data_IF_082494101412
#
_entry.id   IF_082494101412
#
_cell.length_a   1.000
_cell.length_b   1.000
_cell.length_c   1.000
_cell.angle_alpha   90.00
_cell.angle_beta   90.00
_cell.angle_gamma   90.00
#
_symmetry.space_group_name_H-M   'P 1'
#
loop_
_entity.id
_entity.type
_entity.pdbx_description
1 polymer ?
#
# COMPACT_ATOMS: atom_id res chain seq x y z
N UNK A 1 -10.46 17.51 -16.91
CA UNK A 1 -8.86 17.36 -18.04
C UNK A 1 -8.03 16.39 -17.40
N UNK A 2 -8.50 15.16 -17.53
CA UNK A 2 -7.10 14.20 -16.83
C UNK A 2 -5.56 14.46 -17.67
N UNK A 3 -4.87 14.65 -16.96
CA UNK A 3 -3.63 14.15 -17.86
C UNK A 3 -3.64 12.94 -17.88
N UNK A 4 -3.38 12.67 -19.26
CA UNK A 4 -2.41 11.04 -19.24
C UNK A 4 -1.13 10.96 -18.82
N UNK A 5 -1.12 10.92 -17.16
CA UNK A 5 0.01 10.32 -16.98
C UNK A 5 1.15 9.29 -17.69
N UNK A 6 1.74 9.71 -18.80
CA UNK A 6 2.61 9.32 -19.60
C UNK A 6 3.99 8.13 -18.36
N UNK A 7 3.16 7.30 -18.35
CA UNK A 7 4.48 6.04 -17.63
C UNK A 7 5.25 5.46 -18.40
N UNK A 8 6.66 6.48 -18.54
CA UNK A 8 8.18 6.14 -19.02
C UNK A 8 8.16 4.68 -18.38
N UNK A 9 8.10 3.78 -19.86
CA UNK A 9 8.44 2.25 -19.11
C UNK A 9 9.49 1.82 -18.89
N UNK A 10 9.72 1.65 -17.74
CA UNK A 10 11.01 1.48 -16.65
C UNK A 10 11.41 0.03 -17.41
N UNK A 11 12.41 -0.23 -17.24
CA UNK A 11 13.16 -1.61 -17.51
C UNK A 11 13.15 -2.27 -16.24
N UNK A 12 13.45 -3.79 -15.85
CA UNK A 12 13.71 -4.64 -14.42
C UNK A 12 14.81 -3.99 -13.92
N UNK A 13 16.19 -3.87 -14.51
CA UNK A 13 17.23 -2.82 -14.06
C UNK A 13 17.15 -1.77 -13.72
N UNK A 14 16.35 -1.06 -14.39
CA UNK A 14 16.22 0.29 -13.72
C UNK A 14 15.48 0.62 -12.38
N UNK A 15 14.25 -0.52 -12.69
CA UNK A 15 13.87 -0.32 -11.27
C UNK A 15 14.66 -1.03 -9.95
N UNK A 16 15.03 -2.05 -10.41
CA UNK A 16 16.06 -2.22 -8.89
C UNK A 16 16.88 -1.13 -8.56
N UNK A 17 17.68 -0.73 -9.72
CA UNK A 17 18.91 0.78 -9.25
C UNK A 17 17.98 2.01 -8.57
N UNK A 18 16.59 2.04 -9.09
CA UNK A 18 15.05 3.19 -8.70
C UNK A 18 15.50 2.84 -6.95
N UNK A 19 15.21 1.48 -6.36
CA UNK A 19 14.96 1.33 -5.07
C UNK A 19 16.31 0.76 -4.24
N UNK A 20 17.29 0.78 -4.92
CA UNK A 20 18.20 1.18 -4.19
C UNK A 20 18.79 2.46 -4.29
N UNK A 21 18.24 3.26 -4.93
CA UNK A 21 18.94 5.15 -4.98
C UNK A 21 17.97 5.87 -4.24
N UNK A 22 16.69 5.43 -4.10
CA UNK A 22 15.55 6.02 -3.06
C UNK A 22 15.43 4.89 -1.73
N UNK A 23 15.41 5.62 -0.85
CA UNK A 23 15.18 5.34 0.66
C UNK A 23 14.03 4.24 0.48
N UNK A 24 13.87 3.56 1.56
CA UNK A 24 12.61 2.91 1.19
C UNK A 24 11.25 3.49 2.75
N UNK A 25 11.84 4.28 3.48
CA UNK A 25 10.76 5.55 3.63
C UNK A 25 10.47 6.60 2.99
N UNK A 26 10.77 6.69 1.75
CA UNK A 26 10.48 7.16 1.19
C UNK A 26 9.37 6.62 -0.13
N UNK A 27 9.27 5.43 -0.15
CA UNK A 27 8.50 4.59 -0.80
C UNK A 27 6.69 5.26 -0.64
N UNK A 28 6.68 6.50 -0.41
CA UNK A 28 5.18 6.84 -0.16
C UNK A 28 4.30 6.83 -1.47
N UNK A 29 2.85 7.86 -0.92
CA UNK A 29 1.99 7.92 -2.05
C UNK A 29 1.25 9.34 -1.42
N UNK A 30 0.22 9.72 -2.22
CA UNK A 30 -0.66 10.96 -1.75
C UNK A 30 -2.07 10.50 -1.19
N UNK A 31 -2.17 11.45 -0.48
CA UNK A 31 -3.78 11.30 -0.66
C UNK A 31 -4.56 11.00 -2.12
N UNK A 32 -3.83 11.72 -3.03
CA UNK A 32 -4.67 11.86 -4.53
C UNK A 32 -4.33 10.78 -5.15
N UNK A 33 -3.39 9.83 -5.21
CA UNK A 33 -3.32 8.69 -5.51
C UNK A 33 -4.15 7.77 -4.83
N UNK A 34 -4.16 7.46 -3.50
CA UNK A 34 -5.38 6.70 -2.68
C UNK A 34 -6.71 6.89 -3.37
N UNK A 35 -6.93 7.99 -3.69
CA UNK A 35 -8.46 8.14 -4.38
C UNK A 35 -8.52 7.64 -5.91
N UNK A 36 -7.68 8.05 -6.69
CA UNK A 36 -7.14 7.08 -7.89
C UNK A 36 -7.13 5.60 -7.85
N UNK A 37 -6.82 5.28 -6.89
CA UNK A 37 -6.43 3.81 -6.98
C UNK A 37 -7.98 2.99 -6.57
N UNK A 38 -8.96 3.86 -5.81
CA UNK A 38 -9.81 3.63 -5.51
C UNK A 38 -10.70 3.21 -6.80
N UNK A 39 -10.87 4.55 -7.84
CA UNK A 39 -11.42 4.69 -8.68
C UNK A 39 -11.03 3.75 -10.11
N UNK A 40 -10.04 3.30 -9.84
CA UNK A 40 -8.88 2.39 -10.66
C UNK A 40 -9.63 1.03 -10.52
N UNK A 41 -9.29 0.15 -9.00
CA UNK A 41 -9.70 -1.04 -8.56
C UNK A 41 -11.35 -0.97 -9.22
N UNK A 42 -11.83 0.55 -9.13
CA UNK A 42 -13.70 -0.17 -9.12
C UNK A 42 -13.85 -0.35 -10.65
N UNK A 43 -13.59 0.48 -11.83
CA UNK A 43 -13.27 0.26 -13.00
C UNK A 43 -12.42 -0.71 -13.36
N UNK A 44 -11.49 -1.29 -12.31
CA UNK A 44 -11.07 -2.81 -12.88
C UNK A 44 -12.05 -4.04 -13.00
N UNK A 45 -12.93 -3.77 -11.39
CA UNK A 45 -14.13 -4.27 -11.27
C UNK A 45 -14.97 -4.83 -12.37
N UNK A 46 -14.88 -3.37 -12.69
CA UNK A 46 -16.62 -3.38 -13.53
C UNK A 46 -16.23 -3.82 -14.72
N UNK A 47 -14.91 -3.53 -15.30
CA UNK A 47 -14.29 -4.75 -16.96
C UNK A 47 -14.38 -6.23 -16.78
N UNK A 48 -14.05 -6.39 -15.36
CA UNK A 48 -13.88 -8.23 -15.47
C UNK A 48 -12.66 -8.26 -15.26
N UNK A 49 -11.78 -7.46 -15.12
CA UNK A 49 -10.28 -7.61 -15.02
C UNK A 49 -9.72 -8.41 -13.33
N UNK A 50 -10.37 -7.21 -12.50
CA UNK A 50 -10.48 -7.97 -10.72
C UNK A 50 -11.89 -9.11 -10.57
N UNK A 51 -11.48 -10.00 -10.36
CA UNK A 51 -12.70 -10.79 -10.42
C UNK A 51 -12.75 -12.10 -9.03
N UNK A 52 -13.64 -12.13 -8.57
CA UNK A 52 -13.44 -13.28 -7.35
C UNK A 52 -12.88 -14.21 -7.54
N UNK A 53 -11.82 -14.34 -5.96
CA UNK A 53 -11.05 -16.18 -6.66
C UNK A 53 -11.59 -17.02 -5.31
N UNK A 54 -12.81 -18.13 -5.74
CA UNK A 54 -13.18 -19.17 -5.36
C UNK A 54 -13.62 -18.56 -3.64
N UNK A 55 -13.16 -19.48 -3.00
CA UNK A 55 -13.97 -19.44 -1.91
C UNK A 55 -12.99 -18.67 -0.87
N UNK A 56 -12.05 -17.82 -1.55
CA UNK A 56 -10.90 -17.89 -0.42
C UNK A 56 -11.18 -16.31 -0.54
N UNK A 57 -11.57 -15.21 -1.62
CA UNK A 57 -12.21 -13.96 -1.39
C UNK A 57 -13.49 -14.01 -2.45
N UNK A 58 -14.77 -13.89 -2.01
CA UNK A 58 -15.84 -14.13 -2.59
C UNK A 58 -17.22 -12.62 -2.43
N UNK A 59 -16.12 -11.77 -3.07
CA UNK A 59 -16.65 -10.37 -3.26
C UNK A 59 -17.90 -10.16 -4.75
N UNK A 60 -18.71 -9.25 -4.21
CA UNK A 60 -19.72 -8.68 -5.00
C UNK A 60 -19.01 -7.91 -5.97
N UNK A 61 -19.36 -8.01 -7.14
CA UNK A 61 -19.23 -6.77 -8.09
C UNK A 61 -19.84 -5.48 -7.99
N UNK A 62 -20.72 -5.40 -7.42
CA UNK A 62 -21.46 -4.13 -7.13
C UNK A 62 -21.03 -4.07 -5.92
N UNK A 63 -20.33 -4.45 -5.16
CA UNK A 63 -19.81 -3.77 -3.23
C UNK A 63 -18.86 -2.68 -3.41
N UNK A 64 -19.34 -1.62 -3.42
CA UNK A 64 -18.31 -0.60 -3.02
C UNK A 64 -18.12 0.00 -1.84
N UNK A 65 -18.65 -0.87 -0.76
CA UNK A 65 -18.41 -0.45 0.68
C UNK A 65 -17.30 -1.41 1.29
N UNK A 66 -17.16 -2.65 0.84
CA UNK A 66 -15.85 -3.93 1.58
C UNK A 66 -15.53 -4.00 0.13
N UNK A 67 -15.77 -4.52 -0.98
CA UNK A 67 -15.19 -4.92 -2.57
C UNK A 67 -13.88 -5.80 -1.81
N UNK A 68 -12.88 -6.55 -3.21
CA UNK A 68 -11.89 -7.82 -3.01
C UNK A 68 -11.08 -7.11 -1.66
N UNK A 69 -10.60 -8.27 -1.23
CA UNK A 69 -9.26 -8.39 -0.51
C UNK A 69 -8.12 -7.53 -1.22
N UNK A 70 -7.58 -7.01 -0.02
CA UNK A 70 -5.84 -6.32 -0.73
C UNK A 70 -5.08 -7.33 -1.23
N UNK A 71 -5.09 -9.22 -1.13
CA UNK A 71 -4.52 -10.15 -2.00
C UNK A 71 -4.86 -9.93 -3.55
N UNK A 72 -6.31 -9.96 -3.75
CA UNK A 72 -6.98 -10.15 -4.48
C UNK A 72 -6.78 -8.49 -5.51
N UNK A 73 -6.51 -7.41 -4.60
CA UNK A 73 -6.21 -6.20 -5.59
C UNK A 73 -4.77 -6.20 -5.99
N UNK A 74 -3.60 -7.06 -5.12
CA UNK A 74 -2.48 -7.14 -5.93
C UNK A 74 -2.10 -7.50 -6.52
N UNK A 75 -2.37 -9.23 -6.93
CA UNK A 75 -2.32 -9.63 -7.79
C UNK A 75 -3.09 -9.51 -9.18
N UNK A 76 -4.22 -9.13 -9.12
CA UNK A 76 -5.16 -9.15 -10.46
C UNK A 76 -4.88 -7.65 -10.97
N UNK A 77 -4.43 -6.59 -10.32
CA UNK A 77 -4.44 -5.19 -10.59
C UNK A 77 -2.66 -4.24 -10.10
N UNK A 78 -2.24 -4.45 -8.95
CA UNK A 78 -1.10 -3.72 -8.54
C UNK A 78 -0.10 -4.26 -9.01
N UNK A 79 0.03 -5.75 -9.63
CA UNK A 79 1.29 -6.58 -9.84
C UNK A 79 1.27 -6.22 -11.44
N UNK A 80 0.22 -6.64 -12.11
CA UNK A 80 -0.11 -6.34 -13.62
C UNK A 80 0.10 -4.73 -13.86
N UNK A 81 -0.19 -3.71 -13.22
CA UNK A 81 0.23 -2.32 -13.75
C UNK A 81 1.39 -2.25 -13.49
N UNK A 82 2.24 -2.63 -12.13
CA UNK A 82 3.78 -2.53 -12.54
C UNK A 82 4.47 -3.28 -12.96
N UNK A 83 4.46 -4.23 -13.41
CA UNK A 83 4.69 -5.12 -14.16
C UNK A 83 5.07 -4.53 -15.35
N UNK A 84 3.90 -4.10 -16.12
CA UNK A 84 4.14 -3.11 -17.18
C UNK A 84 4.80 -2.00 -17.36
N UNK A 85 4.96 -1.39 -15.72
CA UNK A 85 6.04 -0.35 -15.36
C UNK A 85 7.51 -0.94 -14.96
N UNK A 86 8.04 -2.17 -15.08
CA UNK A 86 9.10 -2.80 -15.37
C UNK A 86 9.34 -3.16 -13.84
N UNK A 87 8.05 -3.71 -13.28
CA UNK A 87 8.68 -3.97 -11.72
C UNK A 87 8.92 -3.18 -10.28
N UNK A 88 8.64 -1.84 -10.97
CA UNK A 88 8.93 -0.41 -9.90
C UNK A 88 7.66 -0.87 -9.12
N UNK A 89 8.15 -0.45 -7.80
CA UNK A 89 6.48 -0.52 -6.27
C UNK A 89 5.61 0.82 -7.61
N UNK A 90 4.45 0.98 -6.67
CA UNK A 90 3.32 1.74 -7.08
C UNK A 90 3.78 2.99 -6.92
N UNK A 91 4.27 3.04 -5.65
CA UNK A 91 5.08 4.19 -4.94
C UNK A 91 5.64 4.97 -5.70
N UNK A 92 6.77 4.34 -6.11
CA UNK A 92 8.10 5.00 -7.03
C UNK A 92 7.87 5.09 -8.79
N UNK A 93 6.75 4.26 -9.23
CA UNK A 93 6.38 4.38 -10.35
C UNK A 93 5.45 5.64 -10.62
N UNK A 94 5.10 6.13 -9.74
CA UNK A 94 3.83 7.36 -9.47
C UNK A 94 4.96 8.74 -8.85
N UNK A 95 5.90 8.15 -8.41
CA UNK A 95 6.77 9.38 -7.23
C UNK A 95 8.19 8.86 -7.50
N UNK A 96 8.98 9.01 -8.52
CA UNK A 96 10.39 8.64 -8.64
C UNK A 96 11.55 9.19 -7.88
N UNK A 97 11.44 10.42 -7.55
CA UNK A 97 12.28 10.62 -6.71
C UNK A 97 11.69 10.37 -5.40
N UNK A 98 10.67 9.80 -4.30
CA UNK A 98 10.56 9.43 -3.78
C UNK A 98 9.94 10.96 -2.72
N UNK A 99 9.26 9.92 -1.80
CA UNK A 99 8.29 11.23 -0.70
C UNK A 99 8.45 10.89 0.30
N UNK A 100 8.90 11.91 1.18
CA UNK A 100 9.07 12.06 2.60
C UNK A 100 7.49 11.10 3.49
N UNK A 101 8.02 10.31 4.15
CA UNK A 101 6.82 9.50 5.10
C UNK A 101 6.52 10.40 6.23
N UNK A 102 5.34 10.69 6.43
CA UNK A 102 4.38 11.27 7.37
C UNK A 102 3.35 10.76 8.17
N UNK A 103 3.11 9.43 7.32
CA UNK A 103 2.07 8.36 8.34
C UNK A 103 2.41 7.27 7.77
N UNK A 104 2.85 6.29 8.36
CA UNK A 104 2.75 4.61 8.26
C UNK A 104 1.41 3.88 8.46
N UNK A 105 1.35 3.20 7.63
CA UNK A 105 -0.02 2.22 7.59
C UNK A 105 0.01 1.34 8.18
N UNK A 106 -0.33 0.97 8.98
CA UNK A 106 -0.70 -0.79 9.67
C UNK A 106 -2.12 -1.30 9.40
N UNK A 107 -1.58 -2.33 8.68
CA UNK A 107 -3.02 -2.63 8.21
C UNK A 107 -3.11 -4.63 7.70
N UNK A 108 -4.08 -5.02 7.61
CA UNK A 108 -3.99 -6.34 7.53
C UNK A 108 -5.00 -6.42 5.94
N UNK A 109 -4.35 -7.57 4.68
CA UNK A 109 -4.35 -7.86 4.02
C UNK A 109 -5.58 -8.49 3.21
N UNK A 110 -6.13 -9.24 4.39
CA UNK A 110 -7.05 -10.06 3.95
C UNK A 110 -8.62 -8.84 4.31
N UNK A 111 -8.28 -7.48 4.84
CA UNK A 111 -9.47 -6.69 4.85
C UNK A 111 -10.19 -6.05 2.98
N UNK A 112 -10.96 -5.52 3.23
CA UNK A 112 -11.68 -5.07 2.06
C UNK A 112 -11.14 -4.16 1.15
N UNK A 113 -10.66 -3.71 0.13
CA UNK A 113 -10.15 -2.73 -0.33
C UNK A 113 -10.48 -1.06 -0.18
N UNK A 114 -11.81 -1.43 -0.24
CA UNK A 114 -13.07 0.14 -0.73
C UNK A 114 -12.96 0.55 1.07
N UNK A 115 -13.45 -0.25 2.24
CA UNK A 115 -12.98 -0.29 3.56
C UNK A 115 -12.27 0.35 4.27
N UNK A 116 -11.05 -0.30 3.79
CA UNK A 116 -9.36 0.07 3.97
C UNK A 116 -9.35 1.87 3.36
N UNK A 117 -9.38 1.73 2.03
CA UNK A 117 -9.12 3.05 1.56
C UNK A 117 -10.23 4.40 2.11
N UNK A 118 -11.52 3.79 1.87
CA UNK A 118 -12.38 4.78 2.93
C UNK A 118 -11.77 5.48 4.24
N UNK A 119 -11.84 4.47 4.72
CA UNK A 119 -11.25 4.42 6.61
C UNK A 119 -9.64 5.35 6.58
N UNK A 120 -9.00 4.53 5.65
CA UNK A 120 -7.40 5.66 5.46
C UNK A 120 -7.44 7.38 5.14
N UNK A 121 -8.94 7.76 4.08
CA UNK A 121 -9.18 8.90 3.58
C UNK A 121 -9.57 9.92 4.77
N UNK A 122 -10.82 9.00 5.29
CA UNK A 122 -11.45 9.32 6.36
C UNK A 122 -10.41 9.60 7.55
N UNK A 123 -9.67 8.89 8.11
CA UNK A 123 -9.02 9.30 8.98
C UNK A 123 -7.61 9.63 8.89
N UNK A 124 -7.43 10.58 7.65
CA UNK A 124 -6.06 11.21 7.26
C UNK A 124 -5.35 12.22 8.20
N UNK A 125 -4.64 12.33 9.38
CA UNK A 125 -4.26 12.95 10.21
C UNK A 125 -4.06 14.20 9.36
N UNK A 126 -4.42 15.39 9.99
CA UNK A 126 -3.87 16.96 9.78
C UNK A 126 -2.27 17.14 9.48
N UNK A 127 -1.96 17.68 8.71
CA UNK A 127 -0.43 17.89 8.44
C UNK A 127 0.35 16.58 7.54
N UNK A 128 -0.58 15.70 7.81
CA UNK A 128 0.44 14.32 6.82
C UNK A 128 0.23 14.65 5.31
N UNK A 129 1.21 14.40 4.67
CA UNK A 129 1.04 14.89 3.00
C UNK A 129 1.52 13.62 2.42
N UNK A 130 2.07 12.52 2.87
CA UNK A 130 2.24 11.28 2.41
C UNK A 130 2.06 9.71 3.27
N UNK A 131 1.77 9.34 2.84
CA UNK A 131 1.80 7.91 3.35
C UNK A 131 2.48 6.66 2.48
N UNK A 132 2.97 6.04 3.67
CA UNK A 132 3.79 4.34 3.32
C UNK A 132 2.71 3.77 3.82
N UNK A 133 2.58 2.82 2.92
CA UNK A 133 1.41 1.86 2.66
C UNK A 133 2.04 0.14 1.87
N UNK A 134 1.98 -0.81 2.50
CA UNK A 134 3.08 -1.86 2.04
C UNK A 134 2.74 -2.51 1.04
N UNK A 135 1.01 -2.53 0.39
CA UNK A 135 0.69 -2.98 -0.85
C UNK A 135 1.30 -1.94 -1.73
N UNK A 136 1.58 -0.75 -1.49
CA UNK A 136 1.54 0.46 -2.91
C UNK A 136 3.79 0.67 -2.89
N UNK A 137 4.34 0.47 -1.24
CA UNK A 137 5.12 1.05 -1.02
C UNK A 137 6.14 0.00 -1.69
N UNK A 138 5.87 -1.20 -1.13
CA UNK A 138 7.08 -2.47 -1.40
C UNK A 138 7.03 -2.87 -3.20
N UNK A 139 8.05 -2.99 -3.60
CA UNK A 139 7.82 -3.45 -5.47
C UNK A 139 7.65 -5.31 -5.07
N UNK A 140 6.19 -5.15 -5.74
CA UNK A 140 5.17 -6.40 -5.29
C UNK A 140 5.88 -7.51 -6.53
N UNK A 141 6.62 -6.98 -7.81
CA UNK A 141 6.74 -8.00 -8.76
C UNK A 141 8.45 -8.70 -8.23
N UNK A 142 8.79 -7.66 -7.66
CA UNK A 142 10.42 -8.10 -7.49
C UNK A 142 10.56 -8.80 -6.62
N UNK A 143 11.86 -9.62 -6.10
CA UNK A 143 11.76 -10.73 -4.50
C UNK A 143 11.87 -9.78 -3.38
N UNK A 144 10.71 -9.29 -3.10
CA UNK A 144 10.04 -9.07 -1.47
C UNK A 144 10.73 -9.95 -0.30
N UNK A 145 11.02 -10.79 -0.38
CA UNK A 145 11.69 -12.05 0.50
C UNK A 145 13.16 -11.18 0.68
N UNK A 146 13.82 -11.02 0.06
CA UNK A 146 15.01 -10.34 0.04
C UNK A 146 15.25 -8.81 1.01
N UNK A 147 13.89 -8.14 0.92
CA UNK A 147 14.12 -7.26 1.70
C UNK A 147 13.24 -7.59 3.33
N UNK A 148 12.61 -8.56 3.68
CA UNK A 148 12.33 -8.45 4.90
C UNK A 148 13.27 -9.72 5.33
N UNK A 149 14.22 -10.48 5.10
CA UNK A 149 15.06 -10.89 6.23
C UNK A 149 15.48 -10.91 7.10
N UNK A 150 15.57 -9.69 7.70
CA UNK A 150 15.38 -8.95 9.32
C UNK A 150 14.55 -8.15 9.30
N UNK A 151 13.98 -8.10 10.16
CA UNK A 151 12.32 -6.77 10.55
C UNK A 151 13.14 -6.16 10.37
N UNK A 152 14.30 -5.52 11.38
CA UNK A 152 14.49 -4.34 12.14
C UNK A 152 14.88 -3.62 10.76
N UNK A 153 15.86 -4.24 9.92
CA UNK A 153 16.54 -3.24 8.68
C UNK A 153 15.20 -3.21 7.57
N UNK A 154 13.82 -3.94 7.53
CA UNK A 154 13.10 -4.15 6.35
C UNK A 154 12.56 -2.59 6.21
N UNK A 155 12.12 -2.71 4.93
CA UNK A 155 11.51 -1.31 4.42
C UNK A 155 10.50 -0.93 5.44
N UNK A 156 9.54 -1.64 6.03
CA UNK A 156 8.42 -1.38 7.06
C UNK A 156 9.11 -0.74 8.45
N UNK A 157 10.23 -1.09 8.76
CA UNK A 157 11.19 -0.59 9.49
C UNK A 157 11.42 0.93 9.38
N UNK A 158 12.05 0.56 8.31
CA UNK A 158 12.41 1.95 7.36
C UNK A 158 11.37 3.39 7.84
N UNK A 159 10.93 2.64 7.19
CA UNK A 159 9.27 3.61 6.91
C UNK A 159 8.64 4.13 8.26
N UNK A 160 8.58 3.19 8.51
CA UNK A 160 8.00 3.51 10.71
C UNK A 160 8.78 4.39 11.03
N UNK A 161 9.81 4.33 11.08
CA UNK A 161 11.05 5.02 11.84
C UNK A 161 10.70 6.53 11.20
N UNK A 162 10.55 6.76 10.52
CA UNK A 162 10.68 8.38 9.27
C UNK A 162 9.13 8.85 9.62
N UNK A 163 7.80 7.70 10.00
CA UNK A 163 6.72 8.62 9.90
C UNK A 163 6.76 8.86 11.38
N UNK A 164 5.79 10.15 11.18
CA UNK A 164 5.32 10.93 12.68
C UNK A 164 4.31 9.98 13.34
N UNK A 165 3.91 9.79 12.36
CA UNK A 165 2.53 8.84 13.23
C UNK A 165 2.33 7.39 12.71
N UNK A 166 1.54 6.75 13.06
CA UNK A 166 0.91 5.20 12.26
C UNK A 166 -0.46 5.32 12.43
N UNK A 167 -1.29 4.98 11.70
CA UNK A 167 -2.81 5.07 11.31
C UNK A 167 -2.76 3.27 11.17
N UNK A 168 -3.36 2.87 12.28
CA UNK A 168 -3.83 1.78 12.28
C UNK A 168 -5.31 1.20 11.71
N UNK A 169 -5.25 0.38 10.84
CA UNK A 169 -6.44 0.28 10.15
C UNK A 169 -7.03 -0.95 10.52
N UNK A 170 -8.69 -0.77 11.42
CA UNK A 170 -8.94 -2.34 11.79
C UNK A 170 -9.76 -2.49 10.41
N UNK A 171 -10.30 -4.13 10.51
CA UNK A 171 -11.35 -4.24 9.58
C UNK A 171 -12.27 -4.98 10.48
N UNK A 172 -13.50 -5.07 9.54
CA UNK A 172 -14.57 -5.80 10.41
C UNK A 172 -14.32 -7.04 10.68
N UNK A 173 -13.48 -8.66 9.73
CA UNK A 173 -13.45 -9.96 10.02
C UNK A 173 -12.56 -10.35 10.94
N UNK A 174 -11.73 -9.78 11.49
CA UNK A 174 -10.32 -10.31 12.68
C UNK A 174 -9.93 -8.41 13.07
N UNK A 175 -9.14 -8.61 14.32
CA UNK A 175 -8.13 -7.92 14.90
C UNK A 175 -6.79 -8.31 13.77
N UNK A 176 -5.95 -7.19 13.39
CA UNK A 176 -5.13 -7.03 12.56
C UNK A 176 -4.22 -7.19 13.45
N UNK A 177 -4.09 -7.76 14.86
CA UNK A 177 -2.78 -8.23 15.97
C UNK A 177 -2.98 -9.14 15.39
N UNK A 178 -3.91 -10.31 14.98
CA UNK A 178 -3.41 -11.91 14.36
C UNK A 178 -2.22 -11.92 13.17
N UNK A 179 -1.98 -10.83 12.71
CA UNK A 179 -0.88 -10.92 11.54
C UNK A 179 0.34 -10.47 11.90
N UNK A 180 1.52 -11.06 12.03
CA UNK A 180 2.66 -10.60 12.90
C UNK A 180 3.57 -9.53 12.10
N UNK A 181 3.28 -8.80 11.31
CA UNK A 181 3.54 -8.07 10.55
C UNK A 181 2.98 -7.07 11.71
N UNK A 182 1.62 -6.68 11.71
CA UNK A 182 0.63 -5.89 12.08
C UNK A 182 1.24 -5.55 13.96
N UNK A 183 1.56 -7.14 14.65
CA UNK A 183 1.94 -6.92 16.06
C UNK A 183 3.39 -6.31 16.00
N UNK A 184 3.86 -6.72 15.14
CA UNK A 184 5.64 -5.95 15.54
C UNK A 184 5.55 -4.92 14.93
N UNK A 185 4.87 -3.98 14.01
CA UNK A 185 4.57 -2.76 13.94
C UNK A 185 4.38 -1.33 15.02
N UNK A 186 2.95 -2.45 15.50
CA UNK A 186 2.36 -1.60 16.78
C UNK A 186 3.62 -2.02 17.89
N UNK A 187 4.68 -2.74 18.15
CA UNK A 187 5.59 -2.89 19.41
C UNK A 187 6.76 -1.64 18.83
N UNK A 188 7.26 -1.44 17.68
CA UNK A 188 7.98 -0.58 16.85
C UNK A 188 7.48 0.67 17.54
N UNK A 189 6.19 0.98 16.87
CA UNK A 189 5.47 2.54 17.19
C UNK A 189 5.71 2.61 18.86
N UNK A 190 5.33 1.70 19.35
CA UNK A 190 5.40 1.64 20.78
C UNK A 190 7.26 2.17 21.55
N UNK A 191 7.99 1.56 21.00
CA UNK A 191 9.28 1.51 21.18
C UNK A 191 10.08 2.65 21.17
N UNK A 192 9.40 3.74 19.97
CA UNK A 192 9.81 4.59 19.19
C UNK A 192 8.93 6.15 19.68
N UNK A 193 7.90 5.80 20.76
CA UNK A 193 7.16 6.27 20.84
C UNK A 193 6.24 7.41 19.92
N UNK A 194 6.03 6.65 18.91
CA UNK A 194 4.89 7.25 17.66
C UNK A 194 3.73 7.85 18.10
N UNK A 195 2.68 8.77 17.76
CA UNK A 195 1.66 8.53 17.55
C UNK A 195 0.73 7.60 16.88
N UNK A 196 0.17 7.14 17.63
CA UNK A 196 -0.56 5.83 17.42
C UNK A 196 -1.98 6.26 17.21
N UNK A 197 -2.85 6.64 15.75
CA UNK A 197 -4.00 6.46 15.44
C UNK A 197 -4.58 5.26 15.07
N UNK A 198 -5.99 5.19 15.48
CA UNK A 198 -7.02 3.99 15.32
C UNK A 198 -7.93 4.67 13.86
N UNK A 199 -8.10 3.75 12.72
CA UNK A 199 -8.89 4.45 11.28
C UNK A 199 -10.10 4.21 11.88
N UNK A 200 -11.40 5.22 11.65
CA UNK A 200 -12.48 4.70 11.66
C UNK A 200 -13.68 4.65 10.69
#
# INVERSE_FOLDING_TARGET
MARSRSSTRCTTLQALALHEAVTPDRWCVTRSDLIYLQQEVWRAIQCGKIRPVDDSDPFESSDDQYGPNIHTVNTQYIMPVTEEAGKVSWALMLHPDGLDCDLFISHAWQEGVFEFLSKVLHSWPSGSRHVWCCMLANPQNLDIGSYLQSPSSSPFARALQASTSVLVVPNRHFSIYTRLWCGYEAYRAHEEGKTILIAR
#
